data_IF_712080336000
#
_entry.id   IF_712080336000
#
_cell.length_a   1.000
_cell.length_b   1.000
_cell.length_c   1.000
_cell.angle_alpha   90.00
_cell.angle_beta   90.00
_cell.angle_gamma   90.00
#
_symmetry.space_group_name_H-M   'P 1'
#
loop_
_entity.id
_entity.type
_entity.pdbx_description
1 polymer ?
#
# COMPACT_ATOMS: atom_id res chain seq x y z
N UNK A 1 -6.61 -34.64 0.69
CA UNK A 1 -6.87 -34.73 -0.54
C UNK A 1 -7.70 -33.37 -0.61
N UNK A 2 -7.00 -32.67 -1.19
CA UNK A 2 -7.68 -31.24 -1.33
C UNK A 2 -8.67 -31.38 -2.31
N UNK A 3 -9.62 -31.05 -2.06
CA UNK A 3 -11.86 -30.65 -2.85
C UNK A 3 -11.28 -30.60 -3.64
N UNK A 4 -10.87 -30.83 -5.24
CA UNK A 4 -11.09 -30.60 -6.60
C UNK A 4 -10.99 -30.03 -6.78
N UNK A 5 -10.32 -28.67 -6.85
CA UNK A 5 -10.56 -27.68 -8.25
C UNK A 5 -12.18 -27.06 -8.42
N UNK A 6 -13.06 -27.07 -7.07
CA UNK A 6 -14.47 -26.65 -7.41
C UNK A 6 -14.20 -25.14 -6.54
N UNK A 7 -13.61 -25.18 -5.24
CA UNK A 7 -13.36 -23.95 -4.74
C UNK A 7 -13.01 -22.67 -5.62
N UNK A 8 -11.71 -22.60 -6.47
CA UNK A 8 -11.44 -21.70 -7.91
C UNK A 8 -12.26 -21.08 -8.17
N UNK A 9 -13.79 -21.92 -9.03
CA UNK A 9 -14.38 -21.12 -9.69
C UNK A 9 -15.15 -20.26 -8.96
N UNK A 10 -16.23 -20.90 -7.55
CA UNK A 10 -16.66 -20.02 -6.83
C UNK A 10 -15.94 -18.83 -6.48
N UNK A 11 -14.72 -19.21 -5.59
CA UNK A 11 -14.25 -17.81 -5.29
C UNK A 11 -13.82 -16.65 -6.34
N UNK A 12 -14.22 -17.22 -7.61
CA UNK A 12 -13.73 -16.01 -8.72
C UNK A 12 -15.01 -15.55 -8.58
N UNK A 13 -16.20 -16.40 -8.99
CA UNK A 13 -17.67 -15.82 -8.84
C UNK A 13 -17.94 -14.79 -7.88
N UNK A 14 -17.77 -15.32 -6.60
CA UNK A 14 -17.83 -13.92 -5.45
C UNK A 14 -17.05 -12.67 -5.57
N UNK A 15 -15.60 -13.07 -5.71
CA UNK A 15 -15.18 -11.79 -5.98
C UNK A 15 -15.61 -10.99 -7.27
N UNK A 16 -16.33 -11.57 -8.05
CA UNK A 16 -16.69 -10.81 -9.27
C UNK A 16 -17.82 -9.91 -8.79
N UNK A 17 -18.95 -10.34 -8.04
CA UNK A 17 -20.04 -9.86 -7.59
C UNK A 17 -19.71 -9.01 -6.68
N UNK A 18 -18.66 -8.94 -5.53
CA UNK A 18 -18.20 -7.82 -4.53
C UNK A 18 -17.59 -7.01 -5.16
N UNK A 19 -16.75 -7.10 -6.16
CA UNK A 19 -16.12 -6.21 -6.82
C UNK A 19 -16.81 -5.12 -7.88
N UNK A 20 -18.27 -5.76 -8.36
CA UNK A 20 -19.34 -4.81 -9.00
C UNK A 20 -20.45 -4.49 -8.00
N UNK A 21 -20.66 -4.77 -6.94
CA UNK A 21 -21.25 -4.11 -5.62
C UNK A 21 -20.71 -2.92 -5.20
N UNK A 22 -18.77 -2.98 -5.05
CA UNK A 22 -18.36 -1.68 -4.88
C UNK A 22 -18.30 -0.39 -5.85
N UNK A 23 -18.13 -1.07 -7.44
CA UNK A 23 -18.11 -0.01 -8.27
C UNK A 23 -19.84 0.59 -8.48
N UNK A 24 -20.89 -0.36 -7.95
CA UNK A 24 -21.86 0.12 -8.50
C UNK A 24 -22.85 1.11 -7.01
N UNK A 25 -22.29 0.78 -5.90
CA UNK A 25 -22.72 1.20 -4.62
C UNK A 25 -22.14 2.52 -4.42
N UNK A 26 -22.89 3.47 -4.43
CA UNK A 26 -21.91 5.17 -3.89
C UNK A 26 -21.45 4.98 -2.29
N UNK A 27 -22.08 4.07 -1.44
CA UNK A 27 -21.26 4.16 0.18
C UNK A 27 -20.08 2.93 -0.22
N UNK A 28 -19.86 2.16 -1.19
CA UNK A 28 -18.67 1.13 -1.16
C UNK A 28 -17.82 2.37 -1.99
N UNK A 29 -17.96 2.56 -2.95
CA UNK A 29 -17.34 3.42 -3.83
C UNK A 29 -16.19 4.28 -3.11
N UNK A 30 -17.02 4.96 -2.57
CA UNK A 30 -16.45 5.87 -1.55
C UNK A 30 -15.21 5.49 -0.46
N UNK A 31 -14.83 3.96 -0.05
CA UNK A 31 -14.30 3.40 0.47
C UNK A 31 -12.66 2.76 0.17
N UNK A 32 -12.58 3.22 -1.47
CA UNK A 32 -11.48 3.47 -2.07
C UNK A 32 -10.47 3.95 -1.29
N UNK A 33 -8.98 3.88 -1.74
CA UNK A 33 -7.71 4.56 -1.81
C UNK A 33 -7.50 5.58 -2.79
N UNK A 34 -6.69 6.52 -2.57
CA UNK A 34 -5.85 7.47 -3.08
C UNK A 34 -4.56 6.79 -3.11
N UNK A 35 -3.62 6.48 -4.11
CA UNK A 35 -2.38 6.11 -4.01
C UNK A 35 -1.30 7.30 -3.75
N UNK A 36 -0.82 7.14 -2.55
CA UNK A 36 0.03 8.77 -2.14
C UNK A 36 1.15 8.80 -2.64
N UNK A 37 1.58 7.98 -3.56
CA UNK A 37 2.86 7.94 -4.52
C UNK A 37 2.76 8.67 -5.43
N UNK A 38 2.07 8.18 -6.43
CA UNK A 38 1.31 9.21 -7.41
C UNK A 38 0.67 10.24 -7.20
N UNK A 39 -0.29 10.36 -6.59
CA UNK A 39 -1.31 11.10 -6.09
C UNK A 39 -2.39 11.96 -7.33
N UNK A 40 -2.51 10.63 -8.23
CA UNK A 40 -3.49 11.10 -9.81
C UNK A 40 -4.87 10.71 -9.58
N UNK A 41 -5.58 11.35 -8.47
CA UNK A 41 -6.52 11.11 -8.48
C UNK A 41 -7.56 9.96 -8.27
N UNK A 42 -7.19 9.04 -8.80
CA UNK A 42 -7.59 7.84 -9.24
C UNK A 42 -7.60 7.31 -8.13
N UNK A 43 -9.51 6.42 -7.58
CA UNK A 43 -9.19 5.59 -6.53
C UNK A 43 -9.01 4.00 -7.28
N UNK A 44 -8.23 3.28 -6.35
CA UNK A 44 -7.80 2.09 -6.02
C UNK A 44 -8.51 1.15 -5.15
N UNK A 45 -8.58 0.09 -4.78
CA UNK A 45 -8.84 -1.27 -4.46
C UNK A 45 -8.05 -2.38 -4.08
N UNK A 46 -8.25 -2.21 -2.97
CA UNK A 46 -7.12 -3.81 -2.38
C UNK A 46 -7.65 -4.97 -3.15
N UNK A 47 -9.14 -5.43 -3.82
CA UNK A 47 -8.94 -6.63 -4.37
C UNK A 47 -8.69 -6.26 -6.41
N UNK A 48 -8.17 -5.32 -6.02
CA UNK A 48 -7.69 -5.35 -7.43
C UNK A 48 -5.90 -5.74 -7.76
N UNK A 49 -6.01 -7.05 -7.46
CA UNK A 49 -4.54 -7.08 -6.90
C UNK A 49 -3.75 -7.79 -8.02
N UNK A 50 -3.98 -7.05 -8.89
CA UNK A 50 -2.91 -7.17 -10.46
C UNK A 50 -2.14 -5.53 -10.55
N UNK A 51 -3.35 -4.66 -10.68
CA UNK A 51 -3.33 -3.27 -10.23
C UNK A 51 -2.87 -2.55 -9.37
N UNK A 52 -2.86 -3.20 -7.97
CA UNK A 52 -2.37 -2.24 -6.87
C UNK A 52 -1.90 -3.80 -5.69
N UNK A 53 -1.10 -2.62 -4.73
CA UNK A 53 -0.58 -3.63 -3.87
C UNK A 53 -0.44 -2.92 -2.79
N UNK A 54 -1.17 -3.82 -1.43
CA UNK A 54 -0.94 -3.35 -0.18
C UNK A 54 -0.04 -3.82 0.58
N UNK A 55 0.47 -2.57 1.72
CA UNK A 55 1.67 -2.66 2.11
C UNK A 55 1.52 -3.47 3.51
N UNK A 56 1.92 -4.61 4.01
CA UNK A 56 2.00 -5.43 5.10
C UNK A 56 1.91 -4.97 6.39
N UNK A 57 2.42 -3.56 6.40
CA UNK A 57 2.99 -2.77 7.76
C UNK A 57 1.49 -1.93 8.40
N UNK A 58 1.62 -1.41 7.13
CA UNK A 58 0.29 0.05 7.43
C UNK A 58 -0.85 -0.67 6.74
N UNK A 59 -0.98 -1.05 5.78
CA UNK A 59 -2.28 -1.45 5.24
C UNK A 59 -2.64 -0.69 4.25
N UNK A 60 -1.50 0.58 3.71
CA UNK A 60 -1.63 1.71 3.13
C UNK A 60 -1.70 0.80 1.38
N UNK A 61 -2.89 1.15 0.57
CA UNK A 61 -2.99 0.61 -0.78
C UNK A 61 -2.44 1.53 -2.11
N UNK A 62 -1.25 1.29 -2.51
CA UNK A 62 -1.03 1.94 -3.96
C UNK A 62 -1.24 0.89 -4.76
N UNK A 63 -0.90 1.64 -6.31
CA UNK A 63 -0.46 0.86 -7.67
C UNK A 63 0.93 -0.36 -7.23
N UNK A 64 0.30 -1.06 -8.01
CA UNK A 64 2.11 -2.48 -8.09
C UNK A 64 2.85 -1.64 -8.38
N UNK A 65 2.87 -1.01 -9.68
CA UNK A 65 3.76 -0.01 -10.26
C UNK A 65 4.59 0.98 -9.39
N UNK A 66 3.85 1.83 -8.65
CA UNK A 66 4.36 3.39 -7.54
C UNK A 66 4.76 2.10 -6.63
N UNK A 67 3.82 0.82 -6.12
CA UNK A 67 4.89 0.29 -4.94
C UNK A 67 6.11 -0.04 -5.17
N UNK A 68 6.43 -0.79 -5.94
CA UNK A 68 7.86 -1.33 -6.46
C UNK A 68 8.54 -0.57 -6.74
N UNK A 69 8.37 0.75 -7.23
CA UNK A 69 9.63 1.68 -7.36
C UNK A 69 9.40 2.32 -5.61
N UNK A 70 8.87 2.42 -4.79
CA UNK A 70 9.18 3.28 -3.52
C UNK A 70 8.55 1.75 -2.65
N UNK A 71 10.35 1.59 -2.56
CA UNK A 71 10.34 0.69 -0.87
C UNK A 71 11.79 1.16 -0.26
N UNK A 72 11.35 1.46 0.82
CA UNK A 72 10.47 1.27 1.71
C UNK A 72 8.84 2.02 1.59
N UNK A 73 8.22 1.64 2.23
CA UNK A 73 6.57 1.77 1.86
C UNK A 73 6.78 3.60 2.44
N UNK A 74 6.49 4.34 1.94
CA UNK A 74 6.49 6.23 1.86
C UNK A 74 5.88 6.42 3.57
N UNK A 75 4.64 5.67 3.64
CA UNK A 75 3.60 5.58 4.86
C UNK A 75 4.13 5.23 5.75
N UNK A 76 5.34 4.19 6.13
CA UNK A 76 5.84 3.27 7.30
C UNK A 76 6.84 4.64 7.59
N UNK A 77 7.99 4.96 6.68
CA UNK A 77 8.79 5.97 6.65
C UNK A 77 8.55 7.18 7.54
N UNK A 78 7.15 7.82 6.75
CA UNK A 78 6.92 8.68 7.54
C UNK A 78 5.73 8.71 9.07
N UNK A 79 5.86 7.72 9.37
CA UNK A 79 5.04 7.25 10.65
C UNK A 79 6.18 7.06 11.73
N UNK A 80 7.83 6.35 11.17
CA UNK A 80 8.62 6.81 12.14
C UNK A 80 9.03 7.85 12.08
N UNK A 81 9.39 8.36 11.06
CA UNK A 81 10.19 9.93 11.11
C UNK A 81 9.25 10.73 12.11
N UNK A 82 7.71 10.78 12.51
CA UNK A 82 7.09 11.14 13.71
C UNK A 82 7.27 10.90 15.09
N UNK A 83 7.91 9.91 15.06
CA UNK A 83 8.06 9.16 16.72
C UNK A 83 9.40 9.83 16.76
N UNK A 84 10.26 10.55 15.84
CA UNK A 84 11.56 10.67 16.20
C UNK A 84 11.63 12.24 17.17
N UNK A 85 12.43 11.93 18.10
CA UNK A 85 12.74 13.36 18.91
C UNK A 85 13.02 14.78 17.85
N UNK A 86 12.64 15.86 18.48
CA UNK A 86 13.35 17.14 17.70
C UNK A 86 14.94 17.07 18.09
N UNK A 87 15.43 16.75 18.59
CA UNK A 87 16.89 16.06 18.49
C UNK A 87 17.19 15.93 17.11
N UNK A 88 16.83 15.04 16.95
CA UNK A 88 17.43 13.76 15.09
C UNK A 88 17.15 14.83 14.54
N UNK A 89 15.85 15.56 14.35
CA UNK A 89 15.81 16.53 13.20
C UNK A 89 17.23 17.51 13.13
N UNK A 90 17.05 18.16 14.44
CA UNK A 90 17.91 19.31 14.40
C UNK A 90 19.61 18.55 13.68
N UNK A 91 19.58 17.28 13.64
CA UNK A 91 20.87 16.92 13.33
C UNK A 91 20.87 16.53 11.84
N UNK A 92 19.47 16.11 11.01
CA UNK A 92 19.56 16.14 9.86
C UNK A 92 19.68 17.49 9.29
N UNK A 93 19.45 18.96 9.45
CA UNK A 93 19.13 20.05 9.25
C UNK A 93 20.66 20.16 8.76
N UNK A 94 21.77 19.61 9.55
CA UNK A 94 23.39 19.86 9.60
C UNK A 94 23.99 18.74 8.66
N UNK A 95 23.35 17.77 7.99
CA UNK A 95 23.92 17.08 7.05
C UNK A 95 23.02 17.00 5.79
N UNK A 96 23.67 17.95 4.77
CA UNK A 96 22.83 18.85 3.64
C UNK A 96 23.57 17.17 2.52
N UNK A 97 23.57 15.91 3.01
CA UNK A 97 24.06 15.34 2.07
C UNK A 97 23.65 13.51 2.25
N UNK A 98 22.30 14.16 3.32
CA UNK A 98 21.56 12.29 3.39
C UNK A 98 20.78 11.72 2.86
N UNK A 99 20.95 10.67 1.76
CA UNK A 99 19.82 10.32 1.09
C UNK A 99 18.51 9.67 2.79
N UNK A 100 17.36 9.96 2.61
CA UNK A 100 15.99 9.74 3.83
C UNK A 100 16.02 8.44 3.95
N UNK A 101 16.52 7.66 2.75
CA UNK A 101 16.47 5.68 2.42
C UNK A 101 17.46 5.13 3.14
N UNK A 102 18.38 5.96 3.48
CA UNK A 102 19.58 4.84 4.20
C UNK A 102 19.67 5.35 6.04
N UNK A 103 18.65 5.93 6.46
CA UNK A 103 18.79 6.29 7.86
C UNK A 103 17.75 5.16 8.31
N UNK A 104 16.88 4.38 7.57
CA UNK A 104 16.23 3.13 8.35
C UNK A 104 16.77 2.13 7.36
N UNK A 105 17.21 1.08 8.12
CA UNK A 105 17.33 -0.68 8.40
C UNK A 105 16.23 -0.93 8.29
N UNK A 106 15.29 -0.62 6.59
CA UNK A 106 13.46 -0.89 7.22
C UNK A 106 13.59 -2.70 6.80
N UNK A 107 13.65 -3.73 7.29
CA UNK A 107 13.73 -5.18 6.93
C UNK A 107 11.83 -4.91 6.36
N UNK A 108 11.63 -4.68 5.20
CA UNK A 108 10.60 -5.11 4.47
C UNK A 108 10.73 -6.78 4.29
N UNK A 109 9.39 -7.76 5.20
CA UNK A 109 9.51 -8.91 4.60
C UNK A 109 9.37 -8.97 3.32
N UNK A 110 9.95 -9.39 2.48
CA UNK A 110 10.11 -10.09 1.48
C UNK A 110 8.69 -11.01 1.05
N UNK A 111 7.53 -10.70 0.48
CA UNK A 111 6.84 -11.88 -0.45
C UNK A 111 6.59 -11.30 -1.53
#
# INVERSE_FOLDING_TARGET
>A
MVFEGKLTPFLVKINRFASTHVYSCSLCSQKGFICGICNNGQIIYPFEGTATKRCAICGAVFHAECKSRSVPCPRCVHRELLKKPRSFWRKLDLDDNFEICNAFEFSCPNS
#
